data_IF_880635899430
#
_entry.id   IF_880635899430
#
_cell.length_a   1.000
_cell.length_b   1.000
_cell.length_c   1.000
_cell.angle_alpha   90.00
_cell.angle_beta   90.00
_cell.angle_gamma   90.00
#
_symmetry.space_group_name_H-M   'P 1'
#
loop_
_entity.id
_entity.type
_entity.pdbx_description
1 polymer ?
#
# COMPACT_ATOMS: atom_id res chain seq x y z
N UNK A 1 -2.70 13.46 37.31
CA UNK A 1 -2.10 14.53 36.49
C UNK A 1 -0.85 13.60 35.91
N UNK A 2 -0.78 12.44 36.26
CA UNK A 2 0.32 11.27 35.90
C UNK A 2 -0.27 10.95 34.26
N UNK A 3 -1.72 10.76 33.65
CA UNK A 3 -1.95 10.08 32.44
C UNK A 3 -1.64 11.35 31.56
N UNK A 4 -1.83 12.56 31.45
CA UNK A 4 -2.02 13.17 30.08
C UNK A 4 -0.17 13.05 29.69
N UNK A 5 0.63 12.93 30.50
CA UNK A 5 2.13 13.05 30.34
C UNK A 5 2.28 12.18 29.11
N UNK A 6 1.84 10.80 29.48
CA UNK A 6 1.75 9.64 28.90
C UNK A 6 1.42 9.54 27.25
N UNK A 7 0.82 10.43 26.77
CA UNK A 7 0.28 10.56 25.72
C UNK A 7 1.02 11.12 25.01
N UNK A 8 1.41 12.08 25.59
CA UNK A 8 2.31 13.28 25.45
C UNK A 8 3.85 12.57 25.16
N UNK A 9 4.32 11.93 26.15
CA UNK A 9 5.02 11.08 25.78
C UNK A 9 5.49 9.92 24.99
N UNK A 10 4.38 9.36 24.24
CA UNK A 10 4.24 8.55 23.50
C UNK A 10 4.34 8.93 22.12
N UNK A 11 3.85 10.09 21.88
CA UNK A 11 4.03 10.83 20.47
C UNK A 11 5.57 11.63 20.23
N UNK A 12 5.86 11.98 21.60
CA UNK A 12 7.19 12.78 21.75
C UNK A 12 8.31 11.61 21.51
N UNK A 13 8.27 10.46 21.93
CA UNK A 13 9.19 9.01 21.60
C UNK A 13 9.43 8.79 20.35
N UNK A 14 8.32 8.45 19.87
CA UNK A 14 7.92 8.31 18.48
C UNK A 14 8.93 9.62 17.82
N UNK A 15 8.64 10.63 17.99
CA UNK A 15 9.24 11.54 17.13
C UNK A 15 10.73 11.92 17.99
N UNK A 16 11.14 11.64 18.66
CA UNK A 16 12.46 11.55 19.67
C UNK A 16 13.24 10.70 18.39
N UNK A 17 12.50 9.38 18.78
CA UNK A 17 13.18 7.87 18.60
C UNK A 17 13.76 8.30 17.21
N UNK A 18 12.84 9.06 16.05
CA UNK A 18 13.16 9.43 14.54
C UNK A 18 13.80 10.31 14.80
N UNK A 19 14.57 11.15 15.46
CA UNK A 19 15.87 11.87 15.15
C UNK A 19 17.04 11.49 15.70
N UNK A 20 17.01 9.96 16.72
CA UNK A 20 18.39 9.35 17.03
C UNK A 20 18.69 8.17 16.70
N UNK A 21 17.59 7.15 16.43
CA UNK A 21 17.09 6.31 15.56
C UNK A 21 16.51 6.56 13.96
N UNK A 22 17.44 7.25 13.18
CA UNK A 22 17.55 6.93 12.05
C UNK A 22 15.74 6.02 11.47
N UNK A 23 15.04 5.84 11.28
CA UNK A 23 13.87 4.97 10.82
C UNK A 23 15.15 4.35 9.36
N UNK A 24 15.67 3.12 10.47
CA UNK A 24 16.39 2.53 9.37
C UNK A 24 15.69 1.67 8.29
N UNK A 25 15.76 2.48 7.33
CA UNK A 25 15.30 1.30 5.64
C UNK A 25 16.27 0.36 5.62
N UNK A 26 15.77 -1.63 5.49
CA UNK A 26 16.63 -2.67 5.40
C UNK A 26 16.58 -2.41 3.28
N UNK A 27 15.78 -1.73 2.94
CA UNK A 27 16.18 -1.42 1.41
C UNK A 27 17.56 0.18 1.06
N UNK A 28 18.32 -0.12 0.57
CA UNK A 28 19.23 0.96 -0.03
C UNK A 28 18.04 1.56 -0.50
N UNK A 29 18.47 2.95 -0.29
CA UNK A 29 17.66 4.14 -0.92
C UNK A 29 19.06 5.12 -1.50
N UNK A 30 18.36 5.39 -2.64
CA UNK A 30 19.61 6.19 -3.65
C UNK A 30 19.35 8.27 -2.76
N UNK A 31 20.80 8.37 -3.25
CA UNK A 31 20.74 9.94 -2.42
C UNK A 31 19.92 11.07 -2.45
N UNK A 32 18.81 10.54 -3.43
CA UNK A 32 17.81 11.61 -4.21
C UNK A 32 16.46 11.25 -3.76
N UNK A 33 16.51 10.03 -2.87
CA UNK A 33 15.23 9.52 -2.55
C UNK A 33 15.18 9.75 -0.88
N UNK A 34 14.17 10.11 -0.55
CA UNK A 34 13.92 10.66 1.32
C UNK A 34 12.62 9.77 1.53
N UNK A 35 13.07 8.87 2.66
CA UNK A 35 11.99 7.84 3.04
C UNK A 35 10.82 8.61 3.85
N UNK A 36 8.97 8.24 3.06
CA UNK A 36 8.44 8.63 4.10
C UNK A 36 7.98 7.56 5.02
N UNK A 37 8.13 6.43 4.74
CA UNK A 37 7.28 5.29 5.88
C UNK A 37 7.70 3.68 5.38
N UNK A 38 7.88 2.69 6.48
CA UNK A 38 8.47 1.52 5.73
C UNK A 38 7.21 0.28 6.36
N UNK A 39 7.17 -0.63 5.23
CA UNK A 39 6.21 -1.61 6.03
C UNK A 39 6.88 -3.05 6.02
N UNK A 40 6.80 -4.06 6.65
CA UNK A 40 7.52 -5.12 6.39
C UNK A 40 6.44 -5.80 6.35
N UNK A 41 6.66 -7.22 5.81
CA UNK A 41 5.81 -8.58 5.45
C UNK A 41 6.71 -9.79 4.65
N UNK A 42 6.13 -10.52 4.56
CA UNK A 42 6.90 -11.86 3.65
C UNK A 42 5.61 -11.15 2.94
N UNK A 43 6.56 -10.68 0.96
CA UNK A 43 5.89 -10.31 0.06
C UNK A 43 5.94 -11.85 -0.95
N UNK A 44 6.83 -12.18 -1.21
CA UNK A 44 7.18 -13.12 -1.82
C UNK A 44 7.17 -14.68 -1.37
N UNK A 45 6.59 -14.57 -0.48
CA UNK A 45 5.89 -15.98 0.18
C UNK A 45 7.23 -16.81 0.50
N UNK A 46 8.44 -16.53 0.65
CA UNK A 46 9.57 -17.28 1.00
C UNK A 46 9.44 -17.52 2.62
N UNK A 47 8.57 -16.99 3.48
CA UNK A 47 8.68 -17.15 4.92
C UNK A 47 9.53 -16.22 5.73
N UNK A 48 10.01 -15.38 5.03
CA UNK A 48 11.36 -13.77 5.35
C UNK A 48 10.80 -13.15 5.01
N UNK A 49 10.77 -12.19 6.14
CA UNK A 49 10.08 -10.80 5.90
C UNK A 49 10.97 -9.54 4.76
N UNK A 50 10.34 -9.61 4.15
CA UNK A 50 10.71 -8.09 3.03
C UNK A 50 10.23 -6.89 3.38
N UNK A 51 10.56 -5.78 2.90
CA UNK A 51 10.63 -4.57 3.35
C UNK A 51 9.88 -3.82 1.95
N UNK A 52 8.40 -2.96 2.21
CA UNK A 52 7.92 -1.92 1.30
C UNK A 52 8.05 -0.68 1.90
N UNK A 53 8.82 0.74 1.02
CA UNK A 53 8.84 1.57 1.45
C UNK A 53 8.40 2.48 0.28
N UNK A 54 7.90 3.86 0.69
CA UNK A 54 7.41 4.80 0.28
C UNK A 54 8.45 5.78 0.80
N UNK A 55 8.69 6.62 -0.55
CA UNK A 55 9.94 7.65 -0.88
C UNK A 55 9.45 8.30 -1.81
N UNK A 56 9.59 9.54 -0.89
CA UNK A 56 9.85 11.03 -2.06
C UNK A 56 11.32 11.16 -3.04
N UNK A 57 10.95 11.43 -4.20
CA UNK A 57 12.16 11.65 -4.99
C UNK A 57 12.39 13.35 -5.48
N UNK A 58 13.43 13.99 -5.59
CA UNK A 58 13.91 15.14 -5.15
C UNK A 58 13.23 15.66 -6.54
N UNK A 59 13.53 14.71 -8.10
CA UNK A 59 12.54 15.41 -9.31
C UNK A 59 11.14 14.87 -9.58
N UNK A 60 10.48 14.21 -8.49
CA UNK A 60 9.26 14.16 -8.99
C UNK A 60 8.56 14.56 -7.86
N UNK A 61 7.15 15.07 -7.95
CA UNK A 61 5.80 15.56 -7.26
C UNK A 61 5.88 14.36 -6.97
N UNK A 62 5.51 13.42 -6.97
CA UNK A 62 4.78 11.82 -6.86
C UNK A 62 5.68 11.35 -6.15
N UNK A 63 4.90 10.25 -4.89
CA UNK A 63 5.12 9.07 -4.31
C UNK A 63 5.35 8.13 -4.65
N UNK A 64 6.47 7.58 -4.24
CA UNK A 64 7.15 6.11 -4.95
C UNK A 64 7.17 4.81 -4.19
N UNK A 65 6.45 4.09 -4.51
CA UNK A 65 6.86 2.42 -3.39
C UNK A 65 8.00 1.70 -4.09
N UNK A 66 8.94 1.43 -3.66
CA UNK A 66 9.78 0.37 -3.31
C UNK A 66 9.62 -0.78 -2.60
N UNK A 67 9.64 -2.21 -3.68
CA UNK A 67 9.39 -3.15 -2.83
C UNK A 67 10.82 -3.62 -3.38
N UNK A 68 11.43 -4.05 -1.35
CA UNK A 68 12.50 -4.89 -1.10
C UNK A 68 12.53 -6.46 -0.92
N UNK A 69 13.09 -7.21 -1.72
CA UNK A 69 13.19 -8.58 -1.28
C UNK A 69 14.31 -9.00 0.00
N UNK A 70 14.17 -9.69 0.78
CA UNK A 70 15.01 -10.42 1.59
C UNK A 70 15.73 -11.26 1.42
N UNK A 71 17.22 -11.30 0.79
CA UNK A 71 18.00 -12.51 0.22
C UNK A 71 18.69 -12.62 1.46
N UNK A 72 18.48 -13.89 2.01
CA UNK A 72 19.07 -14.87 2.61
C UNK A 72 20.40 -15.48 2.84
N UNK A 73 21.18 -15.39 1.82
CA UNK A 73 22.24 -15.95 1.46
C UNK A 73 23.52 -14.28 1.00
N UNK A 74 23.06 -13.14 0.57
CA UNK A 74 23.63 -12.12 1.21
C UNK A 74 23.36 -11.70 2.42
N UNK A 75 21.91 -11.73 3.12
CA UNK A 75 21.97 -11.49 4.28
C UNK A 75 21.23 -9.66 4.14
N UNK A 76 20.78 -9.37 3.30
CA UNK A 76 20.26 -8.30 2.67
C UNK A 76 19.35 -7.62 1.68
N UNK A 77 18.72 -6.68 1.67
CA UNK A 77 17.21 -6.47 0.92
C UNK A 77 17.91 -5.78 -0.57
N UNK A 78 17.21 -6.74 -1.40
CA UNK A 78 17.19 -6.40 -2.91
C UNK A 78 15.95 -5.70 -3.01
N UNK A 79 16.92 -4.55 -4.05
CA UNK A 79 15.65 -3.53 -4.92
C UNK A 79 14.44 -4.42 -6.00
N UNK A 80 13.71 -4.83 -5.58
CA UNK A 80 12.86 -5.41 -6.55
C UNK A 80 12.19 -4.77 -7.64
N UNK A 81 11.37 -3.93 -7.14
CA UNK A 81 10.67 -3.06 -7.91
C UNK A 81 10.23 -1.84 -7.66
N UNK A 82 10.00 -0.79 -8.49
CA UNK A 82 9.64 0.52 -8.72
C UNK A 82 8.70 1.05 -8.85
N UNK A 83 7.41 1.87 -7.87
CA UNK A 83 6.12 1.58 -8.48
C UNK A 83 5.60 3.23 -8.04
N UNK A 84 5.85 4.15 -9.39
CA UNK A 84 5.09 5.43 -9.11
C UNK A 84 3.62 5.49 -9.17
N UNK A 85 3.11 6.15 -7.82
CA UNK A 85 1.92 6.08 -7.32
C UNK A 85 1.24 7.26 -8.09
N UNK A 86 2.02 8.07 -9.06
CA UNK A 86 1.43 9.45 -9.43
C UNK A 86 0.56 10.26 -8.33
N UNK A 87 0.34 9.74 -7.18
CA UNK A 87 -0.11 10.71 -5.81
C UNK A 87 0.96 11.74 -5.47
N UNK A 88 0.75 12.94 -5.54
CA UNK A 88 1.43 13.76 -4.62
C UNK A 88 1.12 14.24 -3.10
N UNK A 89 -0.49 13.89 -3.18
CA UNK A 89 -0.52 14.24 -1.66
C UNK A 89 -0.43 13.62 -0.90
N UNK A 90 0.47 13.60 0.12
CA UNK A 90 1.20 12.48 1.24
C UNK A 90 -0.27 11.98 1.89
N UNK A 91 -0.55 13.29 2.67
CA UNK A 91 -2.36 13.01 3.34
C UNK A 91 -3.62 12.03 2.75
N UNK A 92 -3.04 11.96 1.34
CA UNK A 92 -4.83 11.21 0.50
C UNK A 92 -3.91 9.83 0.61
N UNK A 93 -2.61 9.27 0.75
CA UNK A 93 -1.89 8.32 0.38
C UNK A 93 -1.93 7.56 1.51
N UNK A 94 -2.23 6.03 0.88
CA UNK A 94 -2.24 4.82 2.55
C UNK A 94 -1.49 3.45 1.50
N UNK A 95 -1.03 3.04 2.05
CA UNK A 95 -0.30 1.35 1.26
C UNK A 95 -0.64 0.66 2.68
N UNK A 96 -1.04 -0.92 2.34
CA UNK A 96 -0.67 -1.94 2.73
C UNK A 96 -0.72 -3.24 2.04
N UNK A 97 -0.10 -4.21 3.08
CA UNK A 97 -0.13 -5.33 2.45
C UNK A 97 -1.39 -6.48 3.07
N UNK A 98 -1.96 -6.84 2.19
CA UNK A 98 -2.50 -8.05 2.67
C UNK A 98 -3.33 -9.22 1.97
N UNK A 99 -3.91 -10.29 2.58
CA UNK A 99 -4.42 -11.43 1.75
C UNK A 99 -5.57 -10.82 0.75
N UNK A 100 -5.45 -10.24 -0.41
CA UNK A 100 -7.14 -9.69 -1.61
C UNK A 100 -7.99 -10.82 -1.69
N UNK A 101 -7.31 -12.13 -2.34
CA UNK A 101 -7.64 -13.18 -2.49
C UNK A 101 -8.35 -14.09 -2.08
N UNK A 102 -7.74 -14.43 -0.80
CA UNK A 102 -8.22 -15.49 0.22
C UNK A 102 -7.21 -16.71 0.19
N UNK A 103 -6.25 -16.54 -1.04
CA UNK A 103 -5.33 -17.42 -1.04
C UNK A 103 -3.65 -17.70 -0.38
N UNK A 104 -3.76 -16.73 0.80
CA UNK A 104 -2.87 -16.81 1.30
C UNK A 104 -1.46 -16.26 0.84
N UNK A 105 -1.72 -15.85 -0.72
CA UNK A 105 -0.58 -14.74 -1.20
C UNK A 105 -0.82 -13.09 -0.90
N UNK A 106 -0.14 -12.74 -0.25
CA UNK A 106 -0.09 -11.38 0.30
C UNK A 106 0.26 -10.19 -1.05
N UNK A 107 -0.84 -9.42 -1.18
CA UNK A 107 -1.21 -8.48 -2.13
C UNK A 107 -0.29 -6.92 -1.31
N UNK A 108 0.23 -6.26 -2.40
CA UNK A 108 0.50 -4.76 -1.67
C UNK A 108 -0.73 -4.00 -2.65
N UNK A 109 -1.92 -3.43 -1.76
CA UNK A 109 -2.37 -2.77 -2.21
C UNK A 109 -2.32 -0.72 -1.58
N UNK A 110 -2.11 -0.03 -2.92
CA UNK A 110 -1.96 1.27 -2.28
C UNK A 110 -3.48 2.50 -3.01
N UNK A 111 -3.73 3.31 -2.19
CA UNK A 111 -4.93 3.98 -2.82
C UNK A 111 -4.46 5.71 -2.11
N UNK A 112 -4.97 6.33 -3.15
CA UNK A 112 -5.12 7.92 -3.00
C UNK A 112 -5.64 8.68 -4.05
N UNK A 113 -5.34 10.09 -3.88
CA UNK A 113 -5.86 11.16 -4.75
C UNK A 113 -5.03 11.93 -5.59
N UNK A 114 -5.48 11.31 -6.82
CA UNK A 114 -4.13 12.22 -7.88
C UNK A 114 -4.58 13.68 -7.45
N UNK A 115 -3.59 14.45 -8.90
CA UNK A 115 -3.89 16.07 -9.25
C UNK A 115 -5.17 16.36 -9.40
N UNK A 116 -5.80 15.59 -10.28
CA UNK A 116 -7.43 15.49 -11.06
C UNK A 116 -8.02 15.52 -10.53
N UNK A 117 -8.02 15.21 -8.69
CA UNK A 117 -8.89 15.12 -8.02
C UNK A 117 -9.91 13.36 -7.98
N UNK A 118 -9.32 12.57 -9.02
CA UNK A 118 -10.07 10.96 -9.28
C UNK A 118 -9.01 10.48 -8.22
N UNK A 119 -9.89 9.18 -7.34
CA UNK A 119 -9.66 8.39 -6.57
C UNK A 119 -9.07 7.38 -7.49
N UNK A 120 -7.76 6.83 -6.76
CA UNK A 120 -6.79 5.56 -7.41
C UNK A 120 -6.96 4.46 -6.08
N UNK A 121 -7.22 2.95 -6.52
CA UNK A 121 -6.18 2.20 -6.16
C UNK A 121 -5.86 1.15 -6.76
N UNK A 122 -4.45 0.91 -6.56
CA UNK A 122 -3.68 -0.40 -7.52
C UNK A 122 -3.17 -1.69 -6.50
N UNK A 123 -3.69 -2.81 -6.99
CA UNK A 123 -3.23 -3.60 -6.35
C UNK A 123 -1.96 -4.94 -6.90
N UNK A 124 -0.81 -5.23 -6.16
CA UNK A 124 -0.45 -5.95 -7.25
C UNK A 124 0.49 -7.00 -6.23
N UNK A 125 0.93 -8.55 -6.67
CA UNK A 125 1.47 -9.26 -6.13
C UNK A 125 2.52 -9.98 -6.91
N UNK A 126 3.24 -10.55 -5.82
CA UNK A 126 4.70 -11.04 -6.22
C UNK A 126 4.04 -12.48 -6.85
N UNK A 127 5.04 -12.61 -8.15
CA UNK A 127 4.76 -13.97 -8.53
C UNK A 127 6.02 -14.56 -9.12
N UNK A 128 6.33 -15.82 -8.89
CA UNK A 128 8.14 -16.70 -9.05
C UNK A 128 7.87 -16.94 -10.32
N UNK A 129 8.79 -16.06 -11.26
CA UNK A 129 8.62 -16.85 -12.45
C UNK A 129 10.35 -17.25 -12.71
N UNK A 130 10.27 -18.10 -13.07
CA UNK A 130 11.48 -19.21 -12.76
C UNK A 130 12.73 -18.90 -11.64
N UNK A 131 13.54 -18.28 -12.07
CA UNK A 131 14.49 -18.01 -10.78
C UNK A 131 14.30 -16.02 -10.58
N UNK A 132 13.53 -15.49 -10.95
CA UNK A 132 13.27 -14.34 -11.08
C UNK A 132 11.70 -14.07 -10.56
N UNK A 133 11.30 -13.15 -9.73
CA UNK A 133 9.37 -12.98 -9.81
C UNK A 133 9.42 -11.63 -10.46
N UNK A 134 8.61 -11.61 -10.52
CA UNK A 134 7.33 -10.71 -11.42
C UNK A 134 6.69 -9.78 -10.12
N UNK A 135 6.72 -8.72 -10.63
CA UNK A 135 5.35 -7.60 -9.44
C UNK A 135 4.22 -7.92 -10.68
N UNK A 136 3.12 -8.30 -10.56
CA UNK A 136 2.08 -8.93 -11.32
C UNK A 136 0.60 -7.86 -10.95
N UNK A 137 0.54 -7.14 -12.09
CA UNK A 137 -0.82 -6.09 -11.13
C UNK A 137 -2.33 -6.73 -11.33
N UNK A 138 -2.76 -7.11 -10.13
CA UNK A 138 -3.77 -7.64 -10.03
C UNK A 138 -5.08 -6.92 -9.95
N UNK A 139 -4.87 -5.49 -9.72
CA UNK A 139 -6.26 -4.42 -10.02
C UNK A 139 -6.08 -3.54 -9.99
N UNK A 140 -6.57 -2.53 -10.50
CA UNK A 140 -6.40 -0.98 -11.26
C UNK A 140 -7.53 -0.25 -11.07
N UNK A 141 -7.75 0.78 -10.40
CA UNK A 141 -9.32 1.19 -10.00
C UNK A 141 -9.06 2.89 -10.28
N UNK A 142 -9.90 3.92 -10.57
CA UNK A 142 -9.59 5.38 -10.67
C UNK A 142 -11.58 4.81 -10.58
N UNK A 143 -11.76 6.28 -9.83
CA UNK A 143 -12.73 6.86 -9.68
C UNK A 143 -12.93 8.32 -9.68
N UNK A 144 -13.93 9.27 -9.89
CA UNK A 144 -14.42 10.67 -9.93
C UNK A 144 -14.65 10.60 -8.68
N UNK A 145 -15.30 9.70 -8.04
CA UNK A 145 -16.20 9.68 -6.81
C UNK A 145 -14.83 8.95 -5.57
N UNK A 146 -15.46 7.75 -4.53
CA UNK A 146 -14.72 6.80 -4.12
C UNK A 146 -14.69 5.57 -4.70
N UNK A 147 -13.49 4.85 -3.90
CA UNK A 147 -12.90 3.61 -3.67
C UNK A 147 -13.18 3.41 -2.23
N UNK A 148 -13.15 2.30 -2.15
CA UNK A 148 -13.27 1.53 -0.81
C UNK A 148 -13.26 -0.17 -0.83
N UNK A 149 -12.11 -0.51 0.21
CA UNK A 149 -12.11 -2.21 0.58
C UNK A 149 -13.54 -2.78 1.13
N UNK A 150 -13.96 -3.68 1.08
CA UNK A 150 -14.93 -4.37 1.89
C UNK A 150 -14.41 -6.03 2.19
N UNK A 151 -14.16 -6.22 3.27
CA UNK A 151 -14.05 -7.83 3.51
C UNK A 151 -15.01 -8.57 3.11
N UNK A 152 -15.11 -9.53 2.52
CA UNK A 152 -16.15 -10.44 2.06
C UNK A 152 -16.89 -11.30 3.72
N UNK A 153 -18.10 -11.38 4.32
CA UNK A 153 -18.60 -12.10 4.79
C UNK A 153 -18.06 -12.99 4.91
N UNK A 154 -18.07 -13.51 6.28
CA UNK A 154 -17.60 -15.03 6.31
C UNK A 154 -18.61 -16.33 5.92
N UNK A 155 -20.13 -15.66 6.02
CA UNK A 155 -20.85 -16.79 5.03
C UNK A 155 -20.37 -17.02 3.93
N UNK A 156 -20.35 -16.13 2.98
CA UNK A 156 -19.81 -16.19 1.57
C UNK A 156 -18.46 -16.61 1.62
N UNK A 157 -17.84 -16.18 2.17
CA UNK A 157 -16.49 -17.17 2.07
C UNK A 157 -16.52 -18.46 2.15
N UNK A 158 -17.03 -18.88 3.40
CA UNK A 158 -17.27 -20.32 3.31
C UNK A 158 -17.86 -21.16 2.84
N UNK A 159 -18.75 -20.57 1.80
CA UNK A 159 -19.79 -21.08 0.72
C UNK A 159 -18.88 -21.37 -0.43
N UNK A 160 -17.75 -20.56 -0.76
CA UNK A 160 -16.89 -20.33 -2.01
C UNK A 160 -15.73 -21.07 -2.22
N UNK A 161 -15.71 -21.57 -0.70
CA UNK A 161 -14.33 -22.64 -0.63
C UNK A 161 -13.49 -22.50 1.02
N UNK A 162 -14.05 -24.16 1.96
CA UNK A 162 -13.59 -24.56 3.25
C UNK A 162 -11.79 -23.76 3.34
N UNK A 163 -11.15 -23.87 2.11
CA UNK A 163 -9.86 -23.78 2.46
C UNK A 163 -9.29 -22.59 2.18
N UNK A 164 -10.10 -21.31 1.30
CA UNK A 164 -9.22 -19.99 1.47
C UNK A 164 -10.09 -19.64 1.92
N UNK A 165 -8.96 -18.29 2.93
CA UNK A 165 -9.28 -17.31 3.57
C UNK A 165 -10.39 -16.36 3.60
N UNK A 166 -10.08 -15.18 4.19
CA UNK A 166 -11.30 -13.79 3.71
C UNK A 166 -10.66 -13.30 2.54
N UNK A 167 -11.66 -12.94 2.21
CA UNK A 167 -11.71 -12.30 0.44
C UNK A 167 -12.40 -10.65 0.78
N UNK A 168 -11.91 -9.80 -0.66
CA UNK A 168 -12.20 -8.63 -0.31
C UNK A 168 -13.07 -8.49 -1.43
N UNK A 169 -13.82 -7.36 -1.39
CA UNK A 169 -14.70 -6.72 -2.85
C UNK A 169 -13.95 -5.71 -2.37
N UNK A 170 -14.08 -4.57 -3.92
CA UNK A 170 -13.54 -3.28 -3.87
C UNK A 170 -14.76 -2.36 -4.91
N UNK A 171 -14.97 -1.53 -4.06
CA UNK A 171 -16.12 -0.84 -4.50
C UNK A 171 -15.81 0.68 -4.77
N UNK A 172 -16.12 0.87 -6.00
CA UNK A 172 -16.15 1.91 -6.99
C UNK A 172 -17.72 2.44 -6.99
N UNK A 173 -17.50 4.01 -6.83
CA UNK A 173 -18.55 4.84 -6.71
C UNK A 173 -18.18 6.26 -7.68
N UNK A 174 -18.84 6.73 -8.37
CA UNK A 174 -18.61 7.88 -9.54
C UNK A 174 -19.50 8.48 -8.60
N UNK A 175 -18.90 9.59 -8.39
CA UNK A 175 -19.35 11.24 -8.56
C UNK A 175 -20.76 11.34 -9.06
N UNK A 176 -21.81 12.10 -8.52
CA UNK A 176 -23.23 12.19 -9.63
C UNK A 176 -23.32 13.21 -9.97
N UNK A 177 -22.75 13.25 -11.08
CA UNK A 177 -22.43 14.51 -12.18
C UNK A 177 -23.44 14.51 -12.73
N UNK A 178 -24.60 13.07 -13.22
CA UNK A 178 -24.96 12.97 -14.27
C UNK A 178 -27.02 13.28 -13.66
N UNK A 179 -27.14 13.47 -12.64
CA UNK A 179 -28.54 13.50 -11.64
C UNK A 179 -29.29 15.07 -12.18
N UNK A 180 -27.78 15.84 -11.85
CA UNK A 180 -28.32 17.05 -12.66
C UNK A 180 -28.46 17.88 -13.96
N UNK A 181 -28.29 16.88 -14.58
CA UNK A 181 -28.53 17.15 -16.18
C UNK A 181 -29.90 16.49 -16.69
N UNK A 182 -30.45 15.85 -15.76
CA UNK A 182 -31.90 14.93 -16.24
C UNK A 182 -32.96 15.76 -15.60
N UNK A 183 -32.95 16.53 -15.06
CA UNK A 183 -34.11 17.67 -14.11
C UNK A 183 -33.90 18.75 -14.32
N UNK A 184 -32.88 19.28 -15.34
CA UNK A 184 -33.26 20.59 -16.66
C UNK A 184 -34.15 20.55 -17.99
N UNK A 185 -34.42 19.31 -18.10
CA UNK A 185 -35.49 19.23 -19.36
C UNK A 185 -36.52 18.73 -19.20
N UNK A 186 -37.37 19.04 -18.11
CA UNK A 186 -38.79 18.85 -17.82
C UNK A 186 -39.79 19.76 -17.60
#
# INVERSE_FOLDING_TARGET
>A
PISSDSQNNNFFYFYVVSEEASITTFVPLHSTETLINTLNVDFDGDSLDDQIVAVHKADSPFIFLIVGLYNSESNSYDRFAEISTEIAKIRTFSYSAIDMTGTHKTALVYQGVKSNSDSVMKIYQYEKKGKRGELLPIGDFSSDGTIFIQQTERSEAYELSQAKGASYKVWVYSSDKTEENVDSTS
#
